data_IF_535549777765
#
_entry.id   IF_535549777765
#
_cell.length_a   1.000
_cell.length_b   1.000
_cell.length_c   1.000
_cell.angle_alpha   90.00
_cell.angle_beta   90.00
_cell.angle_gamma   90.00
#
_symmetry.space_group_name_H-M   'P 1'
#
loop_
_entity.id
_entity.type
_entity.pdbx_description
1 polymer ?
#
# COMPACT_ATOMS: atom_id res chain seq x y z
N UNK A 1 -7.31 -12.93 -12.68
CA UNK A 1 -7.13 -13.90 -11.87
C UNK A 1 -8.44 -14.19 -11.91
N UNK A 2 -9.33 -15.77 -12.37
CA UNK A 2 -10.61 -16.29 -11.77
C UNK A 2 -10.59 -16.11 -10.35
N UNK A 3 -12.06 -15.59 -9.74
CA UNK A 3 -12.47 -16.15 -8.86
C UNK A 3 -12.76 -17.40 -8.06
N UNK A 4 -12.88 -18.44 -8.91
CA UNK A 4 -12.81 -19.98 -8.84
C UNK A 4 -11.67 -20.31 -7.71
N UNK A 5 -10.39 -19.72 -7.90
CA UNK A 5 -9.37 -20.48 -7.52
C UNK A 5 -9.35 -19.81 -5.83
N UNK A 6 -9.69 -18.81 -5.49
CA UNK A 6 -9.53 -18.77 -3.95
C UNK A 6 -10.69 -18.90 -3.00
N UNK A 7 -11.28 -19.01 -3.66
CA UNK A 7 -13.26 -18.72 -2.87
C UNK A 7 -13.03 -19.77 -1.84
N UNK A 8 -12.90 -21.04 -1.44
CA UNK A 8 -12.78 -21.66 -0.58
C UNK A 8 -11.83 -21.07 0.51
N UNK A 9 -10.77 -20.08 0.36
CA UNK A 9 -10.07 -20.02 1.60
C UNK A 9 -10.26 -19.07 2.68
N UNK A 10 -11.72 -18.16 1.46
CA UNK A 10 -12.27 -16.57 1.94
C UNK A 10 -12.97 -16.96 2.88
N UNK A 11 -13.14 -16.47 4.13
CA UNK A 11 -13.82 -16.39 5.38
C UNK A 11 -14.97 -14.83 4.93
N UNK A 12 -14.30 -14.12 4.69
CA UNK A 12 -15.47 -13.03 4.34
C UNK A 12 -14.47 -12.38 3.38
N UNK A 13 -15.37 -11.12 2.65
CA UNK A 13 -14.73 -10.02 2.11
C UNK A 13 -14.74 -9.06 3.14
N UNK A 14 -13.38 -8.19 3.84
CA UNK A 14 -13.74 -7.28 4.17
C UNK A 14 -13.81 -5.94 3.76
N UNK A 15 -13.11 -5.77 2.56
CA UNK A 15 -12.99 -4.68 1.57
C UNK A 15 -13.56 -5.54 0.06
N UNK A 16 -14.50 -4.42 -0.73
CA UNK A 16 -14.68 -4.68 -2.09
C UNK A 16 -13.49 -4.00 -2.95
N UNK A 17 -12.80 -4.75 -4.25
CA UNK A 17 -12.58 -3.90 -4.82
C UNK A 17 -12.62 -2.23 -4.90
N UNK A 18 -13.95 -1.98 -4.90
CA UNK A 18 -14.49 -0.57 -5.35
C UNK A 18 -14.41 0.51 -4.09
N UNK A 19 -14.39 0.29 -2.54
CA UNK A 19 -14.34 0.56 -1.49
C UNK A 19 -12.62 0.82 -1.54
N UNK A 20 -11.87 -0.08 -1.76
CA UNK A 20 -10.13 0.21 -1.64
C UNK A 20 -10.04 1.18 -2.58
N UNK A 21 -10.87 0.99 -4.15
CA UNK A 21 -10.01 2.10 -5.19
C UNK A 21 -10.72 3.50 -4.66
N UNK A 22 -11.93 3.89 -4.03
CA UNK A 22 -12.42 4.72 -3.48
C UNK A 22 -11.69 5.54 -2.82
N UNK A 23 -11.28 4.52 -1.64
CA UNK A 23 -10.12 5.62 -0.45
C UNK A 23 -8.85 5.53 -0.55
N UNK A 24 -8.39 4.93 -1.91
CA UNK A 24 -7.41 5.38 -2.36
C UNK A 24 -7.33 6.72 -3.25
N UNK A 25 -8.27 6.88 -4.02
CA UNK A 25 -8.56 8.30 -4.57
C UNK A 25 -8.73 9.05 -3.20
N UNK A 26 -9.45 8.95 -2.63
CA UNK A 26 -9.45 10.17 -1.08
C UNK A 26 -8.54 9.95 -0.69
N UNK A 27 -7.25 9.02 -0.07
CA UNK A 27 -5.97 9.59 -0.07
C UNK A 27 -5.24 10.34 -0.91
N UNK A 28 -5.54 10.29 -1.94
CA UNK A 28 -4.32 10.84 -3.02
C UNK A 28 -4.69 11.85 -3.15
N UNK A 29 -6.16 12.74 -3.34
CA UNK A 29 -6.56 13.82 -2.93
C UNK A 29 -5.77 15.03 -1.70
N UNK A 30 -5.82 13.78 -0.64
CA UNK A 30 -5.37 14.73 0.14
C UNK A 30 -3.82 14.83 0.59
N UNK A 31 -3.18 13.24 -0.19
CA UNK A 31 -1.78 13.64 -0.36
C UNK A 31 -1.36 15.28 -1.12
N UNK A 32 -2.45 15.20 -2.18
CA UNK A 32 -1.95 16.58 -2.98
C UNK A 32 -2.12 17.65 -2.84
N UNK A 33 -2.82 17.50 -1.73
CA UNK A 33 -3.30 18.84 -1.08
C UNK A 33 -1.94 18.94 0.01
N UNK A 34 -1.94 17.92 0.67
CA UNK A 34 -0.60 18.38 1.40
C UNK A 34 0.94 18.66 1.25
N UNK A 35 1.11 18.03 -0.08
CA UNK A 35 1.80 17.97 -0.59
C UNK A 35 2.23 19.32 -1.90
N UNK A 36 1.14 20.15 -1.90
CA UNK A 36 1.26 21.05 -2.50
C UNK A 36 2.51 22.11 -3.03
N UNK A 37 3.12 22.17 -4.55
CA UNK A 37 4.35 22.62 -4.43
C UNK A 37 5.32 22.03 -3.79
N UNK A 38 5.89 20.64 -3.38
CA UNK A 38 6.50 19.99 -2.82
C UNK A 38 6.94 18.47 -3.65
N UNK A 39 7.68 18.21 -3.81
CA UNK A 39 8.54 17.24 -4.04
C UNK A 39 7.80 15.83 -3.08
N UNK A 40 7.45 14.71 -3.88
CA UNK A 40 7.00 13.64 -3.60
C UNK A 40 7.74 12.15 -3.17
N UNK A 41 8.12 11.84 -2.82
CA UNK A 41 8.93 10.28 -2.71
C UNK A 41 7.79 9.59 -2.30
N UNK A 42 7.65 8.53 -2.55
CA UNK A 42 6.68 7.02 -2.15
C UNK A 42 7.70 5.98 -1.69
N UNK A 43 7.78 5.51 -0.43
CA UNK A 43 9.04 4.37 -0.17
C UNK A 43 7.63 3.54 0.15
N UNK A 44 8.16 2.32 -0.47
CA UNK A 44 7.42 1.07 -0.19
C UNK A 44 8.09 0.02 0.37
N UNK A 45 7.89 -0.49 1.27
CA UNK A 45 8.34 -1.76 2.53
C UNK A 45 8.12 -2.55 1.51
N UNK A 46 8.53 -3.57 0.86
CA UNK A 46 8.36 -5.08 0.45
C UNK A 46 7.98 -6.24 1.57
N UNK A 47 7.09 -7.28 1.30
CA UNK A 47 6.46 -7.34 -0.58
C UNK A 47 5.04 -7.09 -0.69
N UNK A 48 4.30 -7.00 0.79
CA UNK A 48 2.97 -6.66 1.02
C UNK A 48 2.27 -4.93 0.21
N UNK A 49 3.57 -4.17 0.00
CA UNK A 49 2.78 -2.96 -0.26
C UNK A 49 2.80 -2.46 -1.73
N UNK A 50 3.11 -3.87 -2.36
CA UNK A 50 3.65 -3.49 -3.51
C UNK A 50 2.17 -3.05 -4.56
N UNK A 51 0.86 -3.89 -4.21
CA UNK A 51 -0.39 -3.33 -5.19
C UNK A 51 -1.19 -2.22 -4.78
N UNK A 52 -0.90 -1.59 -3.48
CA UNK A 52 -1.28 -0.18 -2.70
C UNK A 52 -0.33 0.57 -3.21
N UNK A 53 0.40 0.49 -3.23
CA UNK A 53 1.93 1.66 -4.19
C UNK A 53 1.43 1.80 -5.20
N UNK A 54 1.64 0.98 -6.21
CA UNK A 54 1.16 0.55 -7.39
C UNK A 54 -0.56 1.49 -8.04
N UNK A 55 -1.89 1.09 -6.97
CA UNK A 55 -2.69 1.74 -7.06
C UNK A 55 -2.91 3.47 -6.91
N UNK A 56 -2.17 3.62 -5.33
CA UNK A 56 -2.77 4.71 -4.96
C UNK A 56 -1.20 5.97 -5.82
N UNK A 57 -0.14 5.25 -6.84
CA UNK A 57 1.03 6.21 -7.90
C UNK A 57 -0.30 6.23 -8.59
N UNK A 58 -1.08 5.56 -9.41
CA UNK A 58 -2.02 5.85 -10.40
C UNK A 58 -2.66 7.01 -10.16
N UNK A 59 -3.84 6.88 -8.72
CA UNK A 59 -4.47 7.69 -8.72
C UNK A 59 -4.27 9.26 -8.17
N UNK A 60 -2.45 9.81 -7.76
CA UNK A 60 -2.22 10.86 -7.61
C UNK A 60 -2.02 11.61 -9.02
N UNK A 61 -2.63 12.73 -9.36
CA UNK A 61 -2.21 13.83 -10.21
C UNK A 61 -0.89 13.99 -10.86
N UNK A 62 -0.09 13.86 -10.36
CA UNK A 62 1.44 14.00 -10.57
C UNK A 62 2.39 13.00 -11.24
N UNK A 63 3.17 13.03 -11.69
CA UNK A 63 4.53 12.06 -11.57
C UNK A 63 5.05 12.28 -10.21
N UNK A 64 5.37 10.98 -9.50
CA UNK A 64 6.26 10.83 -8.51
C UNK A 64 7.16 9.87 -8.16
N UNK A 65 7.99 9.94 -7.51
CA UNK A 65 9.08 9.06 -7.12
C UNK A 65 9.06 8.30 -6.76
N UNK A 66 9.82 6.69 -6.80
CA UNK A 66 9.43 5.84 -5.59
C UNK A 66 10.60 5.25 -5.46
N UNK A 67 11.08 4.45 -4.39
CA UNK A 67 11.80 4.18 -4.11
C UNK A 67 11.33 2.91 -3.26
N UNK A 68 11.88 1.81 -2.79
CA UNK A 68 11.67 0.46 -2.29
C UNK A 68 12.74 0.04 -1.04
N UNK A 69 12.21 -0.95 0.03
CA UNK A 69 12.93 -0.72 1.31
C UNK A 69 12.59 -2.66 0.97
N UNK A 70 13.24 -3.48 1.05
CA UNK A 70 13.09 -5.16 1.49
C UNK A 70 13.71 -4.89 3.46
N UNK A 71 12.98 -5.32 3.76
CA UNK A 71 13.18 -5.58 5.23
C UNK A 71 13.00 -6.82 5.70
N UNK A 72 13.62 -7.24 6.71
CA UNK A 72 13.63 -9.09 7.16
C UNK A 72 13.43 -8.79 8.60
N UNK A 73 12.63 -9.70 9.73
CA UNK A 73 12.20 -9.65 10.79
C UNK A 73 13.80 -9.89 11.24
N UNK A 74 14.40 -9.21 11.90
CA UNK A 74 15.71 -9.89 13.29
C UNK A 74 14.73 -11.43 14.02
N UNK A 75 14.79 -12.30 13.14
CA UNK A 75 13.98 -13.21 13.95
C UNK A 75 13.87 -13.43 15.13
N UNK A 76 12.81 -13.79 15.98
CA UNK A 76 12.37 -14.36 17.34
C UNK A 76 13.72 -13.99 18.00
N UNK A 77 13.83 -12.93 18.70
CA UNK A 77 14.90 -12.33 19.52
C UNK A 77 14.40 -11.39 20.92
N UNK A 78 13.70 -11.28 20.81
CA UNK A 78 13.16 -11.00 22.47
C UNK A 78 13.67 -11.63 23.62
N UNK A 79 15.07 -11.68 24.13
CA UNK A 79 15.04 -12.06 24.98
C UNK A 79 15.67 -10.70 25.81
N UNK A 80 14.86 -9.54 26.59
CA UNK A 80 14.95 -8.75 27.15
C UNK A 80 15.85 -8.91 28.74
N UNK A 81 17.11 -8.49 28.13
CA UNK A 81 17.90 -8.43 29.32
C UNK A 81 17.63 -7.02 29.79
N UNK A 82 16.76 -7.10 31.25
CA UNK A 82 16.81 -6.02 32.22
C UNK A 82 18.25 -6.08 32.89
#
# INVERSE_FOLDING_TARGET
MDQGHVANDLVDILFTEAQIQARLQEMADQITADYAGQDLLMVGVLRGAVMVMADLARSLPRHVEMDWMAVSSYGSGTKSSG
#
